data_IF_669553580945
#
_entry.id   IF_669553580945
#
_cell.length_a   1.000
_cell.length_b   1.000
_cell.length_c   1.000
_cell.angle_alpha   90.00
_cell.angle_beta   90.00
_cell.angle_gamma   90.00
#
_symmetry.space_group_name_H-M   'P 1'
#
loop_
_entity.id
_entity.type
_entity.pdbx_description
1 polymer ?
#
# COMPACT_ATOMS: atom_id res chain seq x y z
N UNK A 1 -17.29 2.29 8.97
CA UNK A 1 -17.16 2.74 7.95
C UNK A 1 -16.60 3.73 7.48
N UNK A 2 -16.54 4.90 8.12
CA UNK A 2 -15.86 5.98 7.52
C UNK A 2 -14.42 5.75 7.64
N UNK A 3 -13.94 5.19 8.60
CA UNK A 3 -12.86 5.08 8.86
C UNK A 3 -11.81 3.79 7.82
N UNK A 4 -12.68 2.94 7.06
CA UNK A 4 -12.53 2.42 6.13
C UNK A 4 -12.30 3.04 4.86
N UNK A 5 -13.56 3.67 4.55
CA UNK A 5 -13.68 4.72 3.40
C UNK A 5 -12.22 5.81 3.73
N UNK A 6 -12.37 6.33 4.05
CA UNK A 6 -10.77 7.13 4.32
C UNK A 6 -9.74 6.35 4.14
N UNK A 7 -9.25 5.36 4.85
CA UNK A 7 -8.15 4.64 5.36
C UNK A 7 -7.93 4.52 3.59
N UNK A 8 -9.02 3.34 2.94
CA UNK A 8 -8.71 3.00 1.36
C UNK A 8 -8.80 3.71 0.58
N UNK A 9 -9.79 4.90 0.41
CA UNK A 9 -9.88 5.77 0.18
C UNK A 9 -8.18 7.30 -0.67
N UNK A 10 -7.67 6.74 0.65
CA UNK A 10 -6.19 7.48 0.57
C UNK A 10 -5.20 6.75 -0.04
N UNK A 11 -5.13 5.26 0.43
CA UNK A 11 -4.19 4.66 -0.18
C UNK A 11 -4.61 4.73 -1.76
N UNK A 12 -5.68 4.66 -2.41
CA UNK A 12 -6.35 4.76 -3.79
C UNK A 12 -6.02 6.41 -4.27
N UNK A 13 -6.63 7.19 -4.08
CA UNK A 13 -6.62 8.80 -4.36
C UNK A 13 -5.28 9.91 -4.50
N UNK A 14 -4.77 9.16 -3.46
CA UNK A 14 -3.25 10.14 -3.37
C UNK A 14 -2.24 9.74 -4.08
N UNK A 15 -2.20 8.25 -4.36
CA UNK A 15 -0.93 7.73 -5.59
C UNK A 15 -1.60 8.70 -6.62
N UNK A 16 -3.06 8.27 -7.06
CA UNK A 16 -3.29 8.62 -8.39
C UNK A 16 -3.45 10.38 -8.78
N UNK A 17 -3.52 11.52 -7.49
CA UNK A 17 -3.38 12.88 -7.45
C UNK A 17 -1.54 12.73 -7.48
N UNK A 18 -0.97 12.17 -6.59
CA UNK A 18 1.05 12.73 -6.96
C UNK A 18 1.49 12.50 -8.49
N UNK A 19 0.55 11.23 -9.04
CA UNK A 19 0.85 10.79 -10.43
C UNK A 19 0.54 11.77 -11.31
N UNK A 20 -0.76 12.57 -11.24
CA UNK A 20 -1.41 13.55 -11.88
C UNK A 20 -0.63 14.84 -12.04
N UNK A 21 -0.06 15.11 -9.98
CA UNK A 21 0.27 16.60 -10.05
C UNK A 21 1.52 16.98 -10.27
N UNK A 22 2.10 15.71 -10.33
CA UNK A 22 4.01 16.17 -10.43
C UNK A 22 4.46 15.18 -11.70
N UNK A 23 3.60 14.41 -12.53
CA UNK A 23 4.92 13.33 -13.25
C UNK A 23 4.34 13.69 -15.08
N UNK A 24 3.99 15.09 -15.64
CA UNK A 24 3.30 15.48 -16.18
C UNK A 24 3.15 14.55 -17.79
N UNK A 25 4.77 14.02 -17.89
CA UNK A 25 4.73 13.49 -19.05
C UNK A 25 5.02 11.55 -18.81
N UNK A 26 4.54 11.35 -17.81
CA UNK A 26 4.32 9.60 -17.48
C UNK A 26 3.26 9.79 -16.33
N UNK A 27 2.22 10.47 -16.15
CA UNK A 27 1.30 10.08 -15.31
C UNK A 27 0.82 9.01 -14.85
N UNK A 28 -0.22 8.28 -16.18
CA UNK A 28 -0.39 6.79 -15.73
C UNK A 28 0.64 6.10 -15.45
N UNK A 29 1.96 6.05 -16.07
CA UNK A 29 3.03 5.26 -16.27
C UNK A 29 3.21 5.29 -14.11
N UNK A 30 3.03 6.32 -13.43
CA UNK A 30 3.82 6.98 -12.68
C UNK A 30 2.43 6.56 -11.44
N UNK A 31 1.16 6.22 -11.75
CA UNK A 31 0.33 6.15 -11.25
C UNK A 31 0.23 4.64 -10.57
N UNK A 32 0.75 3.78 -11.55
CA UNK A 32 0.42 2.60 -12.07
C UNK A 32 1.57 1.85 -10.87
N UNK A 33 2.96 2.35 -10.91
CA UNK A 33 4.14 1.96 -9.90
C UNK A 33 3.39 2.42 -9.02
N UNK A 34 3.01 3.82 -8.59
CA UNK A 34 2.58 3.88 -6.70
C UNK A 34 1.50 2.86 -6.47
N UNK A 35 0.56 2.87 -7.37
CA UNK A 35 -0.43 1.72 -7.02
C UNK A 35 -0.50 0.41 -6.66
N UNK A 36 1.27 0.01 -7.67
CA UNK A 36 1.31 -1.17 -7.75
C UNK A 36 2.01 -2.02 -6.14
N UNK A 37 2.39 -0.41 -5.43
CA UNK A 37 2.99 -0.43 -4.03
C UNK A 37 1.61 -1.47 -3.20
N UNK A 38 0.30 -1.34 -3.36
CA UNK A 38 -0.57 -1.33 -2.25
C UNK A 38 -0.55 -3.49 -2.55
N UNK A 39 -0.15 -3.84 -3.34
CA UNK A 39 -0.08 -5.28 -3.69
C UNK A 39 0.26 -5.67 -2.73
N UNK A 40 1.34 -5.73 -1.89
CA UNK A 40 2.28 -6.11 -0.47
C UNK A 40 0.95 -6.29 0.20
N UNK A 41 -0.39 -5.18 0.73
CA UNK A 41 -1.16 -5.63 1.71
C UNK A 41 -1.72 -6.59 1.43
N UNK A 42 -2.23 -7.23 0.60
CA UNK A 42 -2.77 -8.75 0.67
C UNK A 42 -2.32 -9.78 1.78
N UNK A 43 -1.14 -9.53 1.89
CA UNK A 43 -0.91 -10.70 3.38
C UNK A 43 -1.18 -10.49 4.31
N UNK A 44 -2.36 -8.68 4.78
CA UNK A 44 -2.80 -8.38 5.61
C UNK A 44 -3.86 -9.61 5.96
N UNK A 45 -4.97 -10.09 4.57
CA UNK A 45 -5.94 -10.77 4.76
C UNK A 45 -5.22 -12.45 5.27
N UNK A 46 -4.58 -12.82 5.74
CA UNK A 46 -3.68 -13.53 6.66
C UNK A 46 -3.61 -13.68 8.26
N UNK A 47 -4.00 -12.54 8.73
CA UNK A 47 -4.06 -11.67 9.91
C UNK A 47 -5.29 -12.31 10.75
N UNK A 48 -5.12 -12.11 11.76
CA UNK A 48 -6.40 -12.27 13.33
C UNK A 48 -6.08 -11.58 14.45
N UNK A 49 -6.78 -10.76 14.68
CA UNK A 49 -7.67 -10.23 13.73
C UNK A 49 -6.91 -9.16 12.56
N UNK A 50 -7.70 -9.08 11.26
CA UNK A 50 -7.22 -8.46 10.65
C UNK A 50 -6.92 -6.89 10.80
N UNK A 51 -7.17 -6.23 11.69
CA UNK A 51 -6.95 -4.61 11.59
C UNK A 51 -6.73 -4.98 13.65
N UNK A 52 -5.61 -4.91 13.32
CA UNK A 52 -4.89 -4.70 15.15
C UNK A 52 -4.19 -3.14 15.15
N UNK A 53 -4.23 -2.27 15.96
CA UNK A 53 -3.37 -1.36 16.51
C UNK A 53 -2.23 -1.11 16.97
N UNK A 54 -2.16 -2.56 17.55
CA UNK A 54 -1.28 -2.80 18.36
C UNK A 54 -0.38 -3.92 17.98
N UNK A 55 -0.41 -4.36 16.30
CA UNK A 55 0.69 -4.72 15.86
C UNK A 55 1.56 -3.61 14.91
N UNK A 56 2.60 -4.54 15.14
CA UNK A 56 4.39 -4.06 14.27
C UNK A 56 3.19 -4.52 12.24
N UNK A 57 3.32 -3.91 11.54
CA UNK A 57 3.35 -5.23 10.11
C UNK A 57 4.97 -5.41 9.65
N UNK A 58 5.84 -4.82 10.06
CA UNK A 58 7.23 -5.46 9.69
C UNK A 58 7.94 -6.76 10.18
N UNK A 59 7.85 -7.60 9.74
CA UNK A 59 8.00 -8.86 10.29
C UNK A 59 6.87 -9.70 10.64
N UNK A 60 5.71 -9.24 10.89
CA UNK A 60 4.55 -9.97 11.20
C UNK A 60 3.95 -10.35 9.81
N UNK A 61 3.83 -9.83 8.75
CA UNK A 61 3.18 -10.38 7.33
C UNK A 61 4.14 -10.52 6.21
N UNK A 62 3.69 -11.46 6.04
CA UNK A 62 5.04 -12.47 5.12
C UNK A 62 5.83 -11.11 3.56
N UNK A 63 4.73 -10.77 3.61
CA UNK A 63 5.65 -9.57 1.92
C UNK A 63 5.74 -8.15 2.86
N UNK A 64 5.64 -7.88 4.18
CA UNK A 64 6.15 -6.45 4.77
C UNK A 64 7.65 -7.66 6.06
N UNK A 65 8.08 -9.06 5.65
CA UNK A 65 9.25 -9.59 5.97
C UNK A 65 10.46 -8.76 5.39
N UNK A 66 11.72 -8.63 6.63
CA UNK A 66 13.18 -8.68 5.91
C UNK A 66 13.44 -8.61 4.35
N UNK A 67 13.38 -9.74 4.52
CA UNK A 67 13.52 -11.12 2.94
C UNK A 67 12.98 -10.52 2.06
N UNK A 68 11.86 -10.51 1.86
CA UNK A 68 10.67 -9.60 1.11
C UNK A 68 11.28 -8.03 0.73
N UNK A 69 11.48 -7.05 1.29
CA UNK A 69 11.93 -6.09 1.30
C UNK A 69 12.97 -5.59 0.31
N UNK A 70 14.05 -6.47 0.77
CA UNK A 70 15.34 -6.85 0.17
C UNK A 70 15.39 -7.10 -1.71
N UNK A 71 14.35 -7.96 -1.23
CA UNK A 71 13.63 -8.51 -3.00
C UNK A 71 13.26 -7.42 -3.91
N UNK A 72 12.43 -6.54 -3.68
CA UNK A 72 11.56 -5.54 -4.40
C UNK A 72 12.61 -4.20 -4.15
N UNK A 73 13.30 -4.17 -3.15
CA UNK A 73 14.05 -2.55 -2.93
C UNK A 73 15.33 -2.41 -4.10
#
# INVERSE_FOLDING_TARGET
>A
MLRHLLHYGIHLLIPILIAFLFFKDNRIKVALILLAGIIIDIDHLWANPLYDPNRCSVGFHVLHSYWAVLVYS
#
